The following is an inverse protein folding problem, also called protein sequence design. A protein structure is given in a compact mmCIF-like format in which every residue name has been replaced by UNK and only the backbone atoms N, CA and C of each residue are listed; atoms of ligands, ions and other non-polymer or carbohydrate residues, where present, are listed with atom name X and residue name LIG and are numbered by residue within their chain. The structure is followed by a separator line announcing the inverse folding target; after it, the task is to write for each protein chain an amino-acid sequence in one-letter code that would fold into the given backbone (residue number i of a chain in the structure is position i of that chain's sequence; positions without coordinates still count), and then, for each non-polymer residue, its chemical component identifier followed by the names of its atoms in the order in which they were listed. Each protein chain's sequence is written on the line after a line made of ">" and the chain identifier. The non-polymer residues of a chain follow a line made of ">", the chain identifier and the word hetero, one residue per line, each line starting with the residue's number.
data_IF_269845688692
#
_entry.id   IF_269845688692
#
_cell.length_a   1.000
_cell.length_b   1.000
_cell.length_c   1.000
_cell.angle_alpha   90.00
_cell.angle_beta   90.00
_cell.angle_gamma   90.00
#
_symmetry.space_group_name_H-M   'P 1'
#
loop_
_entity.id
_entity.type
_entity.pdbx_description
1 polymer ?
#
# COMPACT_ATOMS: atom_id res chain seq x y z
N UNK A 1 7.97 -10.35 -17.32
CA UNK A 1 8.91 -9.71 -16.69
C UNK A 1 9.44 -10.02 -15.91
N UNK A 2 10.67 -9.60 -15.07
CA UNK A 2 10.99 -10.42 -13.75
C UNK A 2 11.82 -8.82 -12.69
N UNK A 3 10.87 -9.30 -11.43
CA UNK A 3 11.10 -8.45 -10.63
C UNK A 3 12.16 -8.75 -9.35
N UNK A 4 12.94 -8.05 -9.05
CA UNK A 4 13.74 -8.10 -8.01
C UNK A 4 13.68 -9.30 -6.58
N UNK A 5 12.33 -9.39 -6.24
CA UNK A 5 11.98 -10.36 -5.38
C UNK A 5 11.98 -11.81 -5.81
N UNK A 6 11.41 -12.08 -7.48
CA UNK A 6 11.76 -12.86 -7.94
C UNK A 6 13.24 -13.40 -7.89
N UNK A 7 13.93 -12.48 -8.22
CA UNK A 7 15.07 -12.43 -8.78
C UNK A 7 16.65 -13.42 -7.25
N UNK A 8 15.76 -12.25 -6.06
CA UNK A 8 16.39 -12.92 -4.91
C UNK A 8 16.34 -14.23 -4.18
N UNK A 9 14.97 -14.81 -5.00
CA UNK A 9 14.68 -16.31 -4.58
C UNK A 9 15.11 -17.03 -5.58
N UNK A 10 15.67 -16.89 -6.50
CA UNK A 10 16.19 -18.16 -7.73
C UNK A 10 17.63 -17.64 -8.28
N UNK A 11 17.85 -15.97 -8.02
CA UNK A 11 19.27 -15.93 -8.68
C UNK A 11 20.31 -15.98 -7.69
N UNK A 12 21.72 -16.13 -8.78
CA UNK A 12 23.22 -16.56 -8.18
C UNK A 12 23.34 -15.50 -7.30
N UNK A 13 22.97 -13.98 -7.64
CA UNK A 13 23.54 -13.47 -6.88
C UNK A 13 22.45 -12.54 -5.91
N UNK A 14 22.41 -11.30 -4.88
CA UNK A 14 21.70 -10.58 -4.79
C UNK A 14 21.86 -9.70 -5.57
N UNK A 15 20.10 -9.12 -5.55
CA UNK A 15 19.69 -7.92 -6.03
C UNK A 15 20.63 -6.92 -5.79
N UNK A 16 21.18 -6.57 -4.80
CA UNK A 16 22.54 -5.22 -4.46
C UNK A 16 23.55 -5.45 -5.15
N UNK A 17 24.14 -6.92 -5.05
CA UNK A 17 25.55 -6.59 -6.06
C UNK A 17 24.90 -6.11 -7.47
N UNK A 18 24.42 -7.20 -8.08
CA UNK A 18 23.56 -6.60 -9.50
C UNK A 18 23.58 -5.05 -9.28
N UNK A 19 22.98 -4.44 -8.31
CA UNK A 19 22.73 -2.86 -8.89
C UNK A 19 23.67 -2.33 -8.43
N UNK A 20 24.89 -2.62 -7.71
CA UNK A 20 26.63 -2.18 -7.59
C UNK A 20 26.93 -2.04 -8.68
N UNK A 21 26.45 -3.16 -9.84
CA UNK A 21 27.32 -3.28 -11.34
C UNK A 21 26.84 -2.68 -12.37
N UNK A 22 25.87 -2.53 -12.41
CA UNK A 22 24.84 -1.82 -13.23
C UNK A 22 24.20 -0.61 -13.24
N UNK A 23 24.25 0.22 -11.98
CA UNK A 23 23.77 0.81 -11.09
C UNK A 23 22.25 0.84 -10.50
N UNK A 24 21.44 -0.03 -11.57
CA UNK A 24 19.67 -0.08 -10.88
C UNK A 24 19.54 -1.24 -11.26
N UNK A 25 18.42 -1.96 -10.81
CA UNK A 25 17.69 -3.22 -11.50
C UNK A 25 17.23 -3.09 -12.73
N UNK A 26 16.52 -1.73 -13.04
CA UNK A 26 15.98 -1.72 -14.63
C UNK A 26 17.04 -2.06 -15.21
N UNK A 27 18.29 -0.79 -15.14
CA UNK A 27 19.42 -1.17 -15.99
C UNK A 27 20.00 -2.37 -16.15
N UNK A 28 20.01 -3.32 -15.37
CA UNK A 28 20.45 -4.91 -15.33
C UNK A 28 19.80 -5.34 -15.97
N UNK A 29 17.88 -5.27 -16.05
CA UNK A 29 17.45 -5.87 -17.09
C UNK A 29 17.39 -5.47 -18.56
N UNK A 30 17.75 -4.16 -19.10
CA UNK A 30 17.83 -3.83 -20.20
C UNK A 30 19.32 -3.99 -20.63
N UNK A 31 20.46 -4.69 -19.73
CA UNK A 31 21.36 -4.94 -20.11
C UNK A 31 21.34 -6.47 -20.57
N UNK A 32 20.40 -6.67 -19.89
CA UNK A 32 19.90 -8.30 -20.34
C UNK A 32 19.01 -8.65 -21.16
N UNK A 33 18.63 -7.86 -21.90
CA UNK A 33 17.04 -8.05 -23.15
C UNK A 33 16.05 -8.09 -22.27
N UNK A 34 16.21 -8.38 -20.64
CA UNK A 34 14.93 -8.76 -20.14
C UNK A 34 14.41 -7.55 -19.77
N UNK A 35 12.62 -8.01 -19.91
CA UNK A 35 11.41 -6.63 -19.08
C UNK A 35 11.53 -6.97 -17.73
N UNK A 36 11.98 -5.77 -17.59
CA UNK A 36 11.92 -5.30 -16.20
C UNK A 36 10.26 -5.74 -15.69
N UNK A 37 10.13 -6.27 -14.64
CA UNK A 37 8.74 -6.41 -13.82
C UNK A 37 9.05 -5.10 -12.61
N UNK A 38 8.29 -4.33 -13.21
CA UNK A 38 7.94 -3.35 -11.76
C UNK A 38 7.23 -3.54 -10.81
N UNK A 39 7.53 -3.12 -9.41
CA UNK A 39 7.06 -3.43 -8.17
C UNK A 39 5.33 -3.42 -8.47
N UNK A 40 5.07 -2.85 -9.44
CA UNK A 40 3.47 -2.39 -9.67
C UNK A 40 3.26 -2.43 -11.70
N UNK A 41 3.63 -4.02 -11.78
CA UNK A 41 3.02 -4.43 -12.92
C UNK A 41 1.35 -4.32 -12.72
N UNK A 42 0.98 -3.73 -13.80
CA UNK A 42 -0.69 -3.13 -13.34
C UNK A 42 -0.80 -1.97 -12.03
N UNK A 43 -0.80 -0.53 -12.77
CA UNK A 43 -1.49 0.21 -12.23
C UNK A 43 -2.26 -0.15 -11.84
N UNK A 44 -2.32 0.06 -9.61
CA UNK A 44 -3.78 -0.14 -9.65
C UNK A 44 -4.86 -0.05 -9.25
N UNK A 45 -5.56 0.65 -10.80
CA UNK A 45 -6.23 1.84 -10.33
C UNK A 45 -7.42 1.30 -10.04
N UNK A 46 -7.57 1.90 -9.00
CA UNK A 46 -8.99 2.27 -8.05
C UNK A 46 -10.14 2.25 -9.15
N UNK A 47 -12.18 1.76 -9.07
CA UNK A 47 -12.87 1.81 -9.41
C UNK A 47 -13.06 3.16 -9.66
N UNK A 48 -12.48 4.29 -9.92
CA UNK A 48 -12.59 5.78 -9.94
C UNK A 48 -10.98 6.22 -10.77
N UNK A 49 -10.23 5.18 -10.83
CA UNK A 49 -9.31 5.56 -11.46
C UNK A 49 -7.97 6.09 -11.03
N UNK A 50 -8.00 6.11 -9.48
CA UNK A 50 -7.17 6.71 -8.45
C UNK A 50 -6.30 5.78 -8.76
N UNK A 51 -5.09 6.20 -8.19
CA UNK A 51 -3.67 5.16 -8.38
C UNK A 51 -3.62 4.55 -6.81
N UNK A 52 -3.30 3.56 -7.03
CA UNK A 52 -3.36 2.72 -5.53
C UNK A 52 -2.03 2.33 -5.38
N UNK A 53 -1.34 2.41 -4.16
CA UNK A 53 -0.03 1.21 -3.80
C UNK A 53 0.30 -0.19 -3.50
N UNK A 54 -1.34 -0.69 -3.60
CA UNK A 54 -0.80 -1.67 -3.44
C UNK A 54 -2.53 -3.05 -4.15
N UNK A 55 -2.02 -3.84 -3.95
CA UNK A 55 -3.39 -4.90 -4.15
C UNK A 55 -4.13 -4.67 -3.27
N UNK A 56 -3.85 -4.63 -1.60
CA UNK A 56 -4.78 -4.76 -0.91
C UNK A 56 -5.60 -3.32 -1.11
N UNK A 57 -4.86 -2.35 -1.28
CA UNK A 57 -5.25 -1.16 -1.50
C UNK A 57 -7.05 -1.32 -2.82
N UNK A 58 -6.33 -2.29 -3.69
CA UNK A 58 -7.25 -2.03 -4.47
C UNK A 58 -8.46 -3.21 -4.64
N UNK A 59 -8.33 -4.38 -3.34
CA UNK A 59 -9.55 -5.02 -2.96
C UNK A 59 -10.32 -4.34 -1.64
N UNK A 60 -9.59 -3.32 -0.98
CA UNK A 60 -10.53 -2.17 -0.38
C UNK A 60 -11.42 -1.39 -1.02
N UNK A 61 -10.89 -1.05 -2.19
CA UNK A 61 -11.46 0.73 -2.66
C UNK A 61 -12.64 -0.26 -3.54
N UNK A 62 -12.31 -1.52 -4.02
CA UNK A 62 -13.59 -2.09 -4.61
C UNK A 62 -14.76 -2.96 -4.09
N UNK A 63 -13.91 -2.98 -2.72
CA UNK A 63 -15.18 -2.99 -1.36
C UNK A 63 -15.75 -1.95 -1.44
N UNK A 64 -15.30 -1.47 -1.11
CA UNK A 64 -16.15 0.77 -0.73
C UNK A 64 -17.01 0.82 -1.97
N UNK A 65 -16.53 0.69 -3.12
CA UNK A 65 -17.36 0.78 -4.51
C UNK A 65 -18.44 0.25 -4.28
N UNK A 66 -18.36 -0.76 -4.17
CA UNK A 66 -19.33 -2.44 -4.39
C UNK A 66 -20.51 -2.14 -3.25
N UNK A 67 -20.28 -1.41 -2.18
CA UNK A 67 -20.61 -0.27 -1.34
C UNK A 67 -21.76 0.82 -1.40
N UNK A 68 -21.10 1.27 -2.36
CA UNK A 68 -21.55 2.83 -2.89
C UNK A 68 -21.18 3.70 -1.81
N UNK A 69 -19.87 3.24 -1.17
CA UNK A 69 -19.20 4.74 -0.12
C UNK A 69 -18.53 5.27 -0.85
N UNK A 70 -18.37 6.57 -0.46
CA UNK A 70 -17.82 7.53 -1.41
C UNK A 70 -16.50 7.60 -0.21
N UNK A 71 -15.08 7.65 -1.19
CA UNK A 71 -13.90 7.53 -0.36
C UNK A 71 -12.38 8.75 -1.51
N UNK A 72 -12.21 9.23 -0.40
CA UNK A 72 -10.38 9.69 -0.70
C UNK A 72 -9.71 9.29 -0.21
N UNK A 73 -8.70 9.08 -1.58
CA UNK A 73 -7.17 7.88 -1.24
C UNK A 73 -6.51 9.05 -1.17
N UNK A 74 -4.99 8.23 -0.41
CA UNK A 74 -4.03 9.20 -0.08
C UNK A 74 -3.83 10.63 0.74
N UNK A 75 -5.20 10.40 1.33
CA UNK A 75 -5.74 11.94 1.75
C UNK A 75 -3.98 12.29 3.07
N UNK A 76 -3.72 13.51 3.13
CA UNK A 76 -2.83 13.95 3.62
C UNK A 76 -3.35 14.09 5.44
N UNK A 77 -2.56 13.89 6.45
CA UNK A 77 -2.96 13.40 7.52
C UNK A 77 -2.56 15.42 8.22
N UNK A 78 -3.17 15.96 8.25
CA UNK A 78 -3.56 17.51 8.67
C UNK A 78 -2.11 17.94 8.45
N UNK A 79 -1.41 18.00 9.07
CA UNK A 79 0.27 19.14 8.26
C UNK A 79 1.31 18.31 8.41
N UNK A 80 1.17 16.82 8.73
CA UNK A 80 2.33 16.25 8.16
C UNK A 80 2.37 15.55 7.41
N UNK A 81 3.65 14.85 6.70
CA UNK A 81 4.12 14.32 5.47
C UNK A 81 3.45 12.69 5.35
N UNK A 82 2.28 12.52 6.46
CA UNK A 82 1.37 11.07 6.18
C UNK A 82 0.40 11.03 5.25
N UNK A 83 0.55 10.26 4.53
CA UNK A 83 -0.68 10.13 3.66
C UNK A 83 -1.56 9.02 4.88
N UNK A 84 -3.24 9.07 4.20
CA UNK A 84 -4.11 7.91 4.84
C UNK A 84 -3.86 6.64 3.52
N UNK A 85 -4.23 6.27 3.86
CA UNK A 85 -4.79 5.00 2.88
C UNK A 85 -6.01 5.66 1.68
N UNK A 86 -7.26 5.84 2.60
CA UNK A 86 -8.52 6.00 2.65
C UNK A 86 -9.22 7.40 3.51
N UNK A 87 -9.72 7.68 3.30
CA UNK A 87 -10.88 8.49 4.09
C UNK A 87 -12.10 8.44 3.90
N UNK A 88 -12.93 7.76 4.28
CA UNK A 88 -14.60 8.16 4.01
C UNK A 88 -14.62 9.26 5.06
N UNK A 89 -15.43 10.41 3.96
CA UNK A 89 -15.97 11.40 4.64
C UNK A 89 -17.52 10.93 5.53
N UNK A 90 -18.47 9.99 5.08
CA UNK A 90 -19.60 9.83 5.97
C UNK A 90 -18.84 8.00 6.24
N UNK A 91 -18.56 7.33 7.12
CA UNK A 91 -18.69 8.35 8.66
C UNK A 91 -17.92 9.01 9.28
N UNK A 92 -16.92 9.49 8.52
CA UNK A 92 -15.87 10.30 8.93
C UNK A 92 -14.84 9.42 9.88
N UNK A 93 -14.08 8.28 9.16
CA UNK A 93 -13.48 7.62 9.60
C UNK A 93 -12.27 7.17 8.27
N UNK A 94 -11.33 6.96 8.91
CA UNK A 94 -9.71 7.15 8.17
C UNK A 94 -9.26 6.10 8.36
N UNK A 95 -9.09 5.20 7.34
CA UNK A 95 -8.50 3.38 6.85
C UNK A 95 -7.55 3.25 6.54
N UNK A 96 -6.57 2.75 7.08
CA UNK A 96 -5.06 2.78 6.78
C UNK A 96 -4.90 0.72 6.56
N UNK A 97 -4.62 0.60 5.39
CA UNK A 97 -4.47 -0.94 4.48
C UNK A 97 -2.88 -1.73 5.02
N UNK A 98 -2.99 -2.40 5.95
CA UNK A 98 -2.00 -3.21 6.18
C UNK A 98 -1.76 -4.93 5.79
N UNK A 99 -1.14 -4.32 4.85
CA UNK A 99 -0.45 -5.04 4.02
C UNK A 99 0.55 -6.25 4.46
N UNK A 100 1.07 -6.03 5.76
CA UNK A 100 1.73 -6.98 6.45
C UNK A 100 1.60 -7.59 7.73
N UNK A 101 0.65 -8.25 7.48
CA UNK A 101 -0.30 -9.03 8.45
C UNK A 101 0.37 -9.95 8.87
N UNK A 102 1.42 -11.30 7.94
CA UNK A 102 1.58 -12.31 8.11
C UNK A 102 3.65 -12.12 8.11
N UNK A 103 3.56 -10.98 8.87
CA UNK A 103 5.13 -10.97 9.22
C UNK A 103 5.51 -9.26 9.81
N UNK A 104 7.03 -9.35 9.88
CA UNK A 104 7.65 -7.69 10.46
C UNK A 104 7.23 -6.73 9.58
N UNK A 105 6.52 -5.77 9.88
CA UNK A 105 6.37 -4.53 9.35
C UNK A 105 7.62 -3.66 9.05
N UNK A 106 8.27 -3.42 8.08
CA UNK A 106 9.46 -2.76 7.99
C UNK A 106 9.64 -1.27 8.94
N UNK A 107 8.59 -0.46 8.49
CA UNK A 107 8.08 0.48 8.84
C UNK A 107 7.30 0.61 10.20
N UNK A 108 7.23 -0.35 10.79
CA UNK A 108 6.37 -0.50 12.35
C UNK A 108 6.55 0.53 13.30
N UNK A 109 8.02 1.25 13.91
CA UNK A 109 8.04 2.58 14.41
C UNK A 109 7.21 3.55 13.87
N UNK A 110 7.53 3.81 12.42
CA UNK A 110 7.14 5.06 11.85
C UNK A 110 5.26 5.20 11.75
N UNK A 111 4.74 3.52 11.80
CA UNK A 111 3.60 3.35 11.49
C UNK A 111 2.76 3.53 12.75
N UNK A 112 3.18 3.39 13.98
CA UNK A 112 2.95 3.20 15.48
C UNK A 112 3.17 4.67 15.67
N UNK A 113 3.56 5.89 15.53
CA UNK A 113 4.21 6.95 15.30
C UNK A 113 2.57 7.89 14.68
N UNK A 114 2.04 7.50 13.42
CA UNK A 114 0.93 7.80 12.89
C UNK A 114 -0.09 7.26 13.37
N UNK A 115 -0.29 5.81 14.09
CA UNK A 115 -1.52 5.84 14.39
C UNK A 115 -1.51 6.35 15.93
N UNK A 116 -0.34 6.92 16.63
CA UNK A 116 -0.55 7.25 17.82
C UNK A 116 -0.84 8.83 17.48
N UNK A 117 -0.78 9.75 17.03
CA UNK A 117 -1.31 10.79 15.89
C UNK A 117 -2.10 10.73 15.78
N UNK A 118 -3.55 10.05 14.77
CA UNK A 118 -4.66 9.80 15.01
C UNK A 118 -5.41 9.72 16.55
N UNK A 119 -5.15 8.48 17.32
CA UNK A 119 -5.71 8.86 18.86
C UNK A 119 -5.28 10.63 19.41
N UNK A 120 -4.05 11.02 19.40
CA UNK A 120 -3.95 12.45 20.03
C UNK A 120 -4.85 12.97 19.49
N UNK A 121 -5.29 13.26 18.33
CA UNK A 121 -6.26 14.00 17.46
C UNK A 121 -7.62 13.65 17.72
N UNK A 122 -8.19 13.12 18.03
CA UNK A 122 -9.26 12.22 18.00
C UNK A 122 -10.06 11.86 17.36
N UNK A 123 -9.28 11.66 16.13
CA UNK A 123 -9.68 11.20 14.14
C UNK A 123 -10.23 9.84 15.12
N UNK A 124 -11.37 9.33 14.14
CA UNK A 124 -11.52 8.19 14.15
C UNK A 124 -10.70 7.41 13.02
N UNK A 125 -10.04 6.01 13.40
CA UNK A 125 -9.18 5.51 12.66
C UNK A 125 -9.54 3.36 12.94
N UNK A 126 -9.16 3.07 11.83
CA UNK A 126 -8.98 1.78 11.42
C UNK A 126 -7.66 1.30 10.92
N UNK A 127 -7.02 -0.28 11.16
CA UNK A 127 -5.77 -0.51 10.38
C UNK A 127 -7.13 -1.83 9.43
N UNK A 128 -7.25 -2.40 9.31
CA UNK A 128 -7.16 -3.35 8.34
C UNK A 128 -6.72 -3.83 7.33
N UNK A 129 -6.61 -5.54 7.59
CA UNK A 129 -5.88 -6.27 6.49
C UNK A 129 -6.31 -6.65 5.48
N UNK A 130 -7.64 -6.35 5.36
CA UNK A 130 -9.04 -7.14 4.27
C UNK A 130 -9.92 -6.08 4.56
N UNK A 131 -10.49 -7.02 3.01
CA UNK A 131 -12.12 -6.08 2.89
C UNK A 131 -12.98 -6.59 3.65
N UNK A 132 -12.81 -7.79 4.24
CA UNK A 132 -13.73 -8.25 5.28
C UNK A 132 -13.92 -7.50 6.66
N UNK A 133 -12.65 -6.95 7.21
CA UNK A 133 -12.44 -6.40 8.52
C UNK A 133 -13.16 -5.29 8.21
N UNK A 134 -13.00 -4.41 7.06
CA UNK A 134 -13.42 -3.02 6.86
C UNK A 134 -14.90 -3.05 6.79
N UNK A 135 -15.76 -4.01 6.58
CA UNK A 135 -16.97 -4.15 6.62
C UNK A 135 -17.37 -4.46 8.00
N UNK A 136 -16.91 -5.30 8.48
CA UNK A 136 -17.05 -5.49 9.92
C UNK A 136 -17.00 -3.96 10.94
N UNK A 137 -16.02 -3.39 10.15
CA UNK A 137 -15.43 -2.32 11.02
C UNK A 137 -16.29 -1.08 10.88
N UNK A 138 -17.05 -0.82 9.57
CA UNK A 138 -18.21 0.25 9.55
C UNK A 138 -19.42 -0.07 10.09
N UNK A 139 -19.54 -1.21 9.88
CA UNK A 139 -21.08 -1.90 10.65
C UNK A 139 -20.83 -1.72 12.24
N UNK A 140 -19.95 -1.53 12.38
CA UNK A 140 -19.89 -0.91 13.89
C UNK A 140 -19.78 0.57 14.33
N UNK A 141 -19.62 1.30 13.37
CA UNK A 141 -19.77 2.62 13.61
C UNK A 141 -20.62 3.31 13.15
#
# INVERSE_FOLDING_TARGET
>A
TLTMRKYDDLGEFATSTVKKHFGSWKQACEAAGIEVGTRHDDACLGPNGNQLDSRHELAVAKCLDGLDIECDTHVQVGSTLWECDFYLPDPNLWVEVDGYATGKRPNERGFARKLRYYASHSMDFVVVESPEELRESIDTK
#
